data_IF_258642906429
#
_entry.id   IF_258642906429
#
_cell.length_a   1.000
_cell.length_b   1.000
_cell.length_c   1.000
_cell.angle_alpha   90.00
_cell.angle_beta   90.00
_cell.angle_gamma   90.00
#
_symmetry.space_group_name_H-M   'P 1'
#
loop_
_entity.id
_entity.type
_entity.pdbx_description
1 polymer ?
#
# COMPACT_ATOMS: atom_id res chain seq x y z
N UNK A 1 11.73 22.86 -4.19
CA UNK A 1 12.87 22.10 -3.20
C UNK A 1 14.00 21.69 -3.75
N UNK A 2 14.85 22.12 -4.45
CA UNK A 2 16.46 21.71 -4.95
C UNK A 2 17.08 20.92 -3.57
N UNK A 3 16.96 19.88 -3.53
CA UNK A 3 18.15 19.60 -2.57
C UNK A 3 19.20 19.29 -3.68
N UNK A 4 20.34 20.07 -3.03
CA UNK A 4 21.83 20.51 -3.80
C UNK A 4 22.65 19.19 -3.67
N UNK A 5 21.93 18.38 -4.48
CA UNK A 5 22.90 16.71 -4.27
C UNK A 5 22.57 15.86 -5.76
N UNK A 6 22.86 14.90 -5.77
CA UNK A 6 22.67 14.39 -7.15
C UNK A 6 21.74 13.15 -7.27
N UNK A 7 20.93 13.26 -5.88
CA UNK A 7 19.81 12.34 -5.48
C UNK A 7 18.58 12.71 -5.58
N UNK A 8 17.70 12.46 -5.89
CA UNK A 8 16.37 12.64 -5.60
C UNK A 8 15.80 12.13 -4.32
N UNK A 9 14.62 13.02 -3.73
CA UNK A 9 13.86 12.78 -2.71
C UNK A 9 14.17 11.02 -2.22
N UNK A 10 13.58 10.38 -3.26
CA UNK A 10 13.31 9.06 -3.06
C UNK A 10 14.39 8.12 -2.68
N UNK A 11 15.37 8.51 -3.74
CA UNK A 11 17.18 8.38 -3.88
C UNK A 11 17.77 8.28 -2.27
N UNK A 12 17.25 9.67 -1.56
CA UNK A 12 18.08 9.85 -0.05
C UNK A 12 17.76 8.68 0.90
N UNK A 13 16.51 8.34 0.96
CA UNK A 13 15.87 7.46 2.14
C UNK A 13 16.65 6.15 1.42
N UNK A 14 17.36 5.97 0.77
CA UNK A 14 18.44 4.26 0.46
C UNK A 14 18.89 3.89 1.78
N UNK A 15 18.70 3.25 2.58
CA UNK A 15 19.84 2.38 3.67
C UNK A 15 21.06 1.77 3.10
N UNK A 16 20.15 0.99 2.14
CA UNK A 16 20.81 -0.33 1.30
C UNK A 16 20.63 -0.88 0.07
N UNK A 17 21.43 -0.63 -0.73
CA UNK A 17 21.16 -1.28 -2.58
C UNK A 17 21.67 -2.11 -2.50
N UNK A 18 21.13 -3.56 -3.85
CA UNK A 18 21.91 -4.64 -3.50
C UNK A 18 23.05 -4.39 -4.54
N UNK A 19 23.39 -5.19 -4.37
CA UNK A 19 25.36 -5.55 -5.03
C UNK A 19 24.72 -5.90 -6.45
N UNK A 20 25.16 -4.05 -7.54
CA UNK A 20 24.69 -3.95 -8.53
C UNK A 20 25.35 -4.86 -9.36
N UNK A 21 26.68 -5.30 -8.83
CA UNK A 21 27.68 -6.25 -9.80
C UNK A 21 27.04 -7.55 -10.43
N UNK A 22 25.95 -8.25 -9.63
CA UNK A 22 25.22 -9.33 -9.91
C UNK A 22 24.34 -9.33 -10.76
N UNK A 23 24.36 -9.93 -12.00
CA UNK A 23 23.66 -9.92 -13.10
C UNK A 23 22.00 -10.00 -12.46
N UNK A 24 21.28 -9.13 -13.27
CA UNK A 24 19.91 -8.88 -13.38
C UNK A 24 19.68 -7.89 -12.25
N UNK A 25 20.40 -7.59 -10.72
CA UNK A 25 20.20 -6.80 -9.66
C UNK A 25 20.04 -5.68 -9.93
N UNK A 26 20.80 -4.98 -10.85
CA UNK A 26 20.26 -3.84 -11.34
C UNK A 26 18.86 -3.44 -11.68
N UNK A 27 18.36 -4.39 -12.78
CA UNK A 27 17.11 -4.28 -13.72
C UNK A 27 15.95 -4.48 -12.47
N UNK A 28 15.99 -5.61 -11.55
CA UNK A 28 15.24 -5.61 -10.38
C UNK A 28 15.49 -4.36 -9.60
N UNK A 29 16.39 -3.83 -9.22
CA UNK A 29 16.50 -2.41 -8.19
C UNK A 29 16.01 -1.31 -9.07
N UNK A 30 16.02 -1.16 -9.84
CA UNK A 30 15.27 -0.16 -10.58
C UNK A 30 14.02 -0.46 -10.73
N UNK A 31 13.28 -1.27 -11.20
CA UNK A 31 11.85 -1.40 -11.28
C UNK A 31 11.33 -1.19 -9.96
N UNK A 32 11.83 -1.62 -8.51
CA UNK A 32 11.58 -1.22 -7.52
C UNK A 32 11.48 0.11 -7.03
N UNK A 33 12.26 1.06 -7.78
CA UNK A 33 13.04 2.19 -7.41
C UNK A 33 12.05 2.80 -7.84
N UNK A 34 11.19 2.56 -9.15
CA UNK A 34 10.52 3.07 -9.85
C UNK A 34 9.08 2.96 -9.12
N UNK A 35 8.67 1.82 -8.69
CA UNK A 35 7.56 2.19 -7.75
C UNK A 35 7.57 2.70 -6.44
N UNK A 36 9.00 3.08 -6.06
CA UNK A 36 8.86 3.35 -4.54
C UNK A 36 9.04 5.33 -4.87
N UNK A 37 9.38 5.51 -5.97
CA UNK A 37 9.16 7.36 -6.19
C UNK A 37 7.91 7.02 -6.96
N UNK A 38 7.09 6.28 -7.30
CA UNK A 38 5.34 6.78 -7.47
C UNK A 38 4.67 6.94 -6.05
N UNK A 39 5.25 6.18 -4.72
CA UNK A 39 5.04 6.35 -3.70
C UNK A 39 5.38 7.56 -3.02
N UNK A 40 6.59 8.36 -3.18
CA UNK A 40 6.67 9.39 -3.34
C UNK A 40 6.32 10.33 -3.79
N UNK A 41 6.17 10.56 -4.55
CA UNK A 41 5.08 11.53 -5.61
C UNK A 41 3.20 11.83 -4.59
N UNK A 42 2.85 10.09 -4.66
CA UNK A 42 1.39 10.53 -4.00
C UNK A 42 2.05 10.90 -2.60
N UNK A 43 3.10 10.75 -1.66
CA UNK A 43 2.99 11.32 -0.80
C UNK A 43 3.14 12.84 -0.25
N UNK A 44 4.09 13.07 -1.26
CA UNK A 44 4.45 14.73 -1.35
C UNK A 44 2.92 15.19 -1.62
N UNK A 45 1.68 14.67 -2.97
CA UNK A 45 0.64 15.16 -3.37
C UNK A 45 0.09 15.52 -2.11
N UNK A 46 0.37 14.74 -1.59
CA UNK A 46 -0.73 14.89 -0.19
C UNK A 46 -0.20 15.55 1.17
N UNK A 47 0.91 15.95 0.81
CA UNK A 47 1.88 16.60 2.21
C UNK A 47 1.94 15.26 3.35
N UNK A 48 2.57 14.42 3.03
CA UNK A 48 2.66 13.01 3.69
C UNK A 48 4.23 13.41 4.08
N UNK A 49 4.88 13.34 5.16
CA UNK A 49 6.28 13.53 5.66
C UNK A 49 7.38 12.10 4.81
N UNK A 50 8.12 12.00 4.46
CA UNK A 50 9.13 11.15 4.23
C UNK A 50 10.45 11.32 4.48
N UNK A 51 10.37 12.87 5.08
CA UNK A 51 11.90 12.19 5.43
C UNK A 51 12.53 11.49 6.48
N UNK A 52 11.58 10.44 7.06
CA UNK A 52 12.25 9.70 8.21
C UNK A 52 12.27 7.98 7.39
N UNK A 53 11.49 7.86 6.72
CA UNK A 53 11.57 6.33 6.21
C UNK A 53 12.39 6.23 5.64
N UNK A 54 13.10 4.93 5.96
CA UNK A 54 14.08 4.36 5.34
C UNK A 54 13.83 3.57 4.40
N UNK A 55 15.00 2.91 3.65
CA UNK A 55 14.51 1.92 2.43
C UNK A 55 15.83 0.92 2.53
N UNK A 56 15.67 -0.41 2.36
CA UNK A 56 16.63 -1.18 2.81
C UNK A 56 16.30 -2.45 1.05
N UNK A 57 17.21 -2.68 0.25
CA UNK A 57 16.90 -3.32 -0.79
C UNK A 57 17.43 -4.80 -0.53
N UNK A 58 17.21 -6.01 -0.47
CA UNK A 58 18.10 -7.12 -0.20
C UNK A 58 17.48 -7.93 -1.40
N UNK A 59 18.61 -8.42 -1.86
CA UNK A 59 18.53 -10.12 -2.83
C UNK A 59 18.59 -11.11 -1.29
N UNK A 60 17.88 -12.15 -2.00
CA UNK A 60 17.97 -13.42 -0.94
C UNK A 60 18.89 -14.17 -1.30
N UNK A 61 19.95 -14.92 -0.65
CA UNK A 61 20.80 -15.80 -0.69
C UNK A 61 20.55 -17.16 -0.59
N UNK A 62 21.53 -18.45 -1.13
CA UNK A 62 21.17 -19.63 -0.98
C UNK A 62 20.36 -20.02 0.30
N UNK A 63 21.24 -19.45 1.70
CA UNK A 63 21.73 -19.60 2.93
C UNK A 63 20.34 -18.69 3.67
N UNK A 64 20.12 -17.43 2.87
CA UNK A 64 18.96 -16.45 3.59
C UNK A 64 18.21 -15.75 3.16
N UNK A 65 16.69 -15.96 3.31
CA UNK A 65 15.93 -15.29 2.43
C UNK A 65 15.17 -14.12 2.99
N UNK A 66 15.50 -13.15 2.08
CA UNK A 66 15.19 -11.66 2.34
C UNK A 66 13.64 -11.48 2.69
N UNK A 67 13.17 -11.01 3.18
CA UNK A 67 11.66 -10.65 3.81
C UNK A 67 11.63 -9.08 3.70
N UNK A 68 10.07 -8.89 2.55
CA UNK A 68 9.76 -7.49 2.53
C UNK A 68 8.74 -7.42 3.99
N UNK A 69 9.06 -6.18 4.51
CA UNK A 69 8.41 -6.04 5.48
C UNK A 69 9.11 -4.70 6.09
N UNK A 70 7.82 -3.80 7.18
CA UNK A 70 8.53 -2.94 7.95
C UNK A 70 8.89 -2.78 8.81
N UNK A 71 10.09 -2.36 9.80
CA UNK A 71 10.61 -2.19 11.14
C UNK A 71 11.33 -0.97 11.39
N UNK A 72 10.54 -0.91 12.40
CA UNK A 72 11.65 0.84 13.49
C UNK A 72 11.48 1.19 12.33
N UNK A 73 11.05 2.46 11.44
CA UNK A 73 10.74 3.00 10.24
C UNK A 73 11.55 2.90 9.26
N UNK A 74 12.17 1.52 8.59
CA UNK A 74 12.59 1.07 7.82
C UNK A 74 12.16 -0.18 7.34
N UNK A 75 11.89 0.14 5.72
CA UNK A 75 11.07 -1.02 4.89
C UNK A 75 12.25 -1.45 4.05
N UNK A 76 12.10 -2.66 4.72
CA UNK A 76 13.33 -3.67 3.71
C UNK A 76 11.72 -4.52 2.53
N UNK A 77 12.65 -4.82 1.39
CA UNK A 77 11.67 -4.88 0.14
C UNK A 77 13.11 -5.99 -0.44
N UNK A 78 12.46 -7.41 -0.88
CA UNK A 78 12.83 -7.99 -1.20
C UNK A 78 13.32 -7.86 -3.18
N UNK A 79 14.22 -8.00 -3.32
CA UNK A 79 14.81 -7.77 -5.19
C UNK A 79 13.77 -8.86 -5.48
N UNK A 80 13.50 -9.87 -5.01
CA UNK A 80 12.92 -10.90 -6.02
C UNK A 80 11.43 -10.44 -6.17
N UNK A 81 10.60 -9.57 -5.56
CA UNK A 81 9.80 -9.06 -5.78
C UNK A 81 9.55 -8.27 -6.83
N UNK A 82 10.56 -7.74 -7.70
CA UNK A 82 10.52 -7.37 -8.81
C UNK A 82 10.57 -7.83 -10.64
N UNK A 83 10.60 -9.44 -9.77
CA UNK A 83 10.35 -9.88 -11.02
C UNK A 83 8.81 -10.73 -11.08
N UNK A 84 8.28 -10.71 -12.19
CA UNK A 84 6.73 -10.83 -12.54
C UNK A 84 6.57 -12.29 -12.24
N UNK A 85 7.28 -13.11 -12.51
CA UNK A 85 7.10 -14.40 -12.17
C UNK A 85 6.97 -15.07 -11.04
N UNK A 86 7.94 -15.04 -10.12
CA UNK A 86 7.80 -14.83 -8.34
C UNK A 86 6.55 -14.16 -7.97
N UNK A 87 6.05 -13.21 -8.13
CA UNK A 87 5.00 -11.92 -8.12
C UNK A 87 3.70 -13.21 -8.60
N UNK A 88 3.90 -13.72 -9.73
CA UNK A 88 2.44 -14.18 -9.90
C UNK A 88 2.67 -15.83 -9.16
N UNK A 89 3.65 -16.33 -8.57
CA UNK A 89 3.56 -17.48 -8.28
C UNK A 89 3.11 -17.04 -6.30
N UNK A 90 4.13 -16.16 -5.93
CA UNK A 90 3.47 -15.82 -4.93
C UNK A 90 1.62 -15.26 -4.59
N UNK A 91 1.33 -14.40 -5.78
CA UNK A 91 -0.30 -14.02 -5.62
C UNK A 91 -0.86 -15.43 -5.78
N UNK A 92 -0.73 -16.41 -6.40
CA UNK A 92 -1.49 -18.08 -6.79
C UNK A 92 -1.14 -18.44 -5.29
N UNK A 93 -0.19 -18.74 -4.46
CA UNK A 93 0.05 -19.72 -3.36
C UNK A 93 -0.77 -18.90 -2.08
N UNK A 94 -0.60 -17.29 -2.20
CA UNK A 94 -1.48 -16.81 -1.68
C UNK A 94 -3.10 -16.26 -1.89
N UNK A 95 -3.56 -17.15 -2.64
CA UNK A 95 -5.03 -16.80 -3.11
C UNK A 95 -4.86 -15.31 -3.40
N UNK A 96 -4.28 -14.72 -4.10
CA UNK A 96 -4.73 -12.92 -3.53
C UNK A 96 -5.34 -12.83 -5.10
N UNK A 97 -6.04 -11.87 -5.13
CA UNK A 97 -6.35 -11.18 -6.40
C UNK A 97 -5.76 -10.19 -7.15
N UNK A 98 -5.06 -9.38 -6.40
CA UNK A 98 -3.97 -8.22 -6.82
C UNK A 98 -3.02 -8.74 -6.09
N UNK A 99 -1.71 -8.28 -6.90
CA UNK A 99 -0.51 -8.17 -6.08
C UNK A 99 0.39 -6.93 -7.06
N UNK A 100 0.78 -5.84 -6.66
CA UNK A 100 1.75 -5.48 -7.66
C UNK A 100 3.05 -4.76 -6.72
N UNK A 101 3.87 -3.91 -7.48
CA UNK A 101 4.98 -3.58 -6.68
C UNK A 101 4.11 -2.27 -5.91
N UNK A 102 3.98 -1.64 -6.58
CA UNK A 102 3.38 -0.17 -6.34
C UNK A 102 2.60 -0.16 -4.70
N UNK A 103 1.81 -1.28 -4.97
CA UNK A 103 0.89 -1.67 -3.79
C UNK A 103 1.41 -2.67 -2.62
N UNK A 104 2.51 -3.36 -2.74
CA UNK A 104 3.61 -3.57 -1.08
C UNK A 104 4.07 -2.72 -0.91
N UNK A 105 4.49 -1.63 -1.64
CA UNK A 105 5.25 -0.29 -1.37
C UNK A 105 4.59 0.32 -0.60
N UNK A 106 3.09 0.96 -1.01
CA UNK A 106 2.17 0.96 0.29
C UNK A 106 1.46 0.80 1.20
N UNK A 107 1.63 -0.39 1.29
CA UNK A 107 1.17 -1.19 2.34
C UNK A 107 2.12 -1.55 3.59
N UNK A 108 3.41 -1.57 2.83
CA UNK A 108 4.88 -1.22 4.29
C UNK A 108 4.96 0.70 4.67
N UNK A 109 4.73 1.58 3.72
CA UNK A 109 4.56 2.27 3.73
C UNK A 109 3.20 2.70 4.71
N UNK A 110 2.31 1.92 5.01
CA UNK A 110 0.70 2.34 5.61
C UNK A 110 1.69 1.94 7.10
N UNK A 111 2.15 0.40 7.48
CA UNK A 111 2.93 0.40 8.99
C UNK A 111 3.74 1.58 8.88
N UNK A 112 4.44 1.68 8.32
CA UNK A 112 5.32 3.04 8.99
C UNK A 112 4.52 4.19 9.21
N UNK A 113 3.68 4.54 8.53
CA UNK A 113 2.73 5.49 8.97
C UNK A 113 1.70 5.55 10.17
N UNK A 114 1.37 4.53 10.19
CA UNK A 114 0.55 3.69 11.54
C UNK A 114 2.08 4.17 12.97
N UNK A 115 3.26 3.52 12.69
CA UNK A 115 3.70 3.73 13.86
C UNK A 115 4.17 5.39 13.71
N UNK A 116 4.29 6.03 13.06
CA UNK A 116 4.46 7.44 13.34
C UNK A 116 2.78 8.58 13.26
N UNK A 117 2.16 8.31 13.25
CA UNK A 117 0.77 8.92 13.17
C UNK A 117 -0.10 8.40 14.31
N UNK A 118 -0.27 7.37 14.09
CA UNK A 118 -1.48 6.55 14.92
C UNK A 118 -0.90 6.52 16.28
N UNK A 119 0.13 5.59 16.60
CA UNK A 119 0.75 4.92 17.97
C UNK A 119 0.91 6.24 18.72
N UNK A 120 1.58 7.15 18.55
CA UNK A 120 2.11 8.30 19.32
C UNK A 120 0.48 9.49 19.98
N UNK A 121 -0.50 9.10 19.04
CA UNK A 121 -1.79 9.84 19.64
C UNK A 121 -2.78 9.08 20.12
N UNK A 122 -2.89 9.25 21.62
CA UNK A 122 -4.19 8.21 21.86
C UNK A 122 -5.58 7.93 21.44
N UNK A 123 -5.95 9.61 20.66
CA UNK A 123 -7.00 9.34 20.27
C UNK A 123 -7.32 8.98 19.01
N UNK A 124 -6.17 8.95 18.00
CA UNK A 124 -6.43 8.43 17.01
C UNK A 124 -6.30 6.62 17.11
N UNK A 125 -5.49 6.15 18.23
CA UNK A 125 -5.50 4.95 18.53
C UNK A 125 -6.15 4.26 18.69
N UNK A 126 -7.32 5.13 19.69
CA UNK A 126 -8.67 4.45 20.56
C UNK A 126 -9.75 4.49 19.31
N UNK A 127 -9.75 5.58 18.30
CA UNK A 127 -10.41 5.01 17.21
C UNK A 127 -9.86 4.04 15.78
N UNK A 128 -8.75 3.92 16.22
CA UNK A 128 -8.23 3.03 15.15
C UNK A 128 -8.63 1.48 15.93
N UNK A 129 -8.74 1.68 17.59
CA UNK A 129 -9.39 0.17 17.66
C UNK A 129 -10.72 -0.05 17.45
N UNK A 130 -11.14 1.13 17.32
CA UNK A 130 -12.92 0.82 17.43
C UNK A 130 -12.77 0.51 15.77
N UNK A 131 -12.31 0.51 15.05
CA UNK A 131 -12.82 1.15 13.45
C UNK A 131 -12.34 -0.27 12.96
N UNK A 132 -11.05 -0.84 13.10
CA UNK A 132 -10.00 -2.27 12.98
C UNK A 132 -9.78 -3.17 13.96
N UNK A 133 -10.11 -2.71 15.36
CA UNK A 133 -9.64 -3.62 16.16
C UNK A 133 -8.40 -3.85 17.22
N UNK A 134 -8.27 -4.75 17.89
CA UNK A 134 -6.84 -4.84 19.16
C UNK A 134 -5.34 -5.06 18.17
N UNK A 135 -5.03 -4.01 17.97
CA UNK A 135 -3.54 -4.41 17.22
C UNK A 135 -2.45 -5.18 18.35
N UNK A 136 -2.74 -5.47 19.46
CA UNK A 136 -2.03 -5.84 20.69
C UNK A 136 -2.23 -7.50 20.25
N UNK A 137 -3.47 -7.78 19.56
CA UNK A 137 -3.64 -8.78 19.19
C UNK A 137 -2.22 -10.02 18.94
N UNK A 138 -2.05 -11.70 18.94
CA UNK A 138 -0.94 -11.66 18.80
C UNK A 138 -0.75 -11.99 17.42
N UNK A 139 0.32 -11.44 16.71
CA UNK A 139 0.52 -10.99 15.44
C UNK A 139 1.04 -12.36 14.41
N UNK A 140 1.80 -13.46 15.16
CA UNK A 140 2.26 -14.64 14.36
C UNK A 140 1.08 -15.52 14.48
N UNK A 141 0.24 -15.66 15.87
CA UNK A 141 -0.68 -16.51 15.57
C UNK A 141 -2.55 -16.26 14.75
N UNK A 142 -2.11 -15.34 14.48
CA UNK A 142 -3.01 -14.37 13.54
C UNK A 142 -2.39 -14.53 12.31
N UNK A 143 -1.45 -14.56 11.44
CA UNK A 143 -0.80 -14.89 11.05
C UNK A 143 -1.09 -16.21 10.23
N UNK A 144 -0.55 -17.35 11.54
CA UNK A 144 -0.27 -18.59 10.94
C UNK A 144 -1.92 -19.12 11.29
N UNK A 145 -3.05 -18.63 11.63
CA UNK A 145 -4.36 -18.87 11.10
C UNK A 145 -4.62 -18.50 10.00
N UNK A 146 -4.76 -17.40 9.88
CA UNK A 146 -4.82 -17.00 8.22
C UNK A 146 -3.93 -18.03 7.31
N UNK A 147 -3.23 -18.19 7.42
CA UNK A 147 -2.02 -19.43 6.64
C UNK A 147 -2.68 -20.77 6.29
N UNK A 148 -3.54 -20.83 7.49
CA UNK A 148 -3.97 -22.62 7.55
C UNK A 148 -5.66 -22.50 6.72
N UNK A 149 -5.72 -21.09 6.28
CA UNK A 149 -7.32 -20.92 5.30
C UNK A 149 -8.56 -21.13 5.98
N UNK A 150 -8.54 -20.84 7.27
CA UNK A 150 -9.02 -20.16 7.88
C UNK A 150 -9.44 -18.54 8.31
N UNK A 151 -9.87 -18.13 7.17
CA UNK A 151 -10.67 -16.96 6.92
C UNK A 151 -11.81 -16.31 7.35
N UNK A 152 -12.12 -15.07 8.02
CA UNK A 152 -12.87 -14.41 7.86
C UNK A 152 -13.47 -13.82 6.56
N UNK A 153 -13.85 -14.48 6.02
CA UNK A 153 -14.84 -13.63 4.65
C UNK A 153 -16.00 -12.27 5.23
N UNK A 154 -15.47 -11.28 6.08
CA UNK A 154 -16.24 -10.39 6.55
C UNK A 154 -16.22 -9.49 5.44
N UNK A 155 -17.45 -8.74 4.90
CA UNK A 155 -17.31 -7.93 4.29
C UNK A 155 -16.96 -6.39 4.65
N UNK A 156 -16.44 -6.48 5.43
CA UNK A 156 -15.63 -5.28 6.69
C UNK A 156 -14.07 -5.11 6.26
N UNK A 157 -13.68 -6.02 5.31
CA UNK A 157 -12.27 -6.12 4.79
C UNK A 157 -12.29 -5.50 3.41
N UNK A 158 -11.12 -5.15 3.32
CA UNK A 158 -10.81 -4.74 1.70
C UNK A 158 -10.55 -5.88 1.02
N UNK A 159 -9.71 -7.02 1.28
CA UNK A 159 -8.85 -8.08 1.14
C UNK A 159 -8.94 -8.93 1.88
N UNK A 160 -9.35 -10.26 1.38
CA UNK A 160 -8.79 -11.11 2.44
C UNK A 160 -7.67 -11.19 3.06
N UNK A 161 -6.44 -10.61 2.86
CA UNK A 161 -5.02 -10.80 3.77
C UNK A 161 -5.38 -9.37 4.77
N UNK A 162 -6.18 -8.26 4.35
CA UNK A 162 -6.81 -7.67 5.89
C UNK A 162 -7.55 -7.95 6.60
N UNK A 163 -8.08 -9.37 6.49
CA UNK A 163 -8.52 -9.86 8.02
C UNK A 163 -7.80 -10.61 8.68
N UNK A 164 -6.36 -10.78 8.25
CA UNK A 164 -5.12 -11.62 9.15
C UNK A 164 -5.30 -10.92 10.35
N UNK A 165 -5.22 -9.40 10.68
CA UNK A 165 -4.97 -8.79 12.11
C UNK A 165 -5.19 -7.04 11.83
N UNK A 166 -5.65 -6.75 12.78
CA UNK A 166 -5.46 -5.21 12.63
C UNK A 166 -5.00 -4.30 11.72
N UNK A 167 -3.70 -4.61 12.16
CA UNK A 167 -2.73 -3.89 11.51
C UNK A 167 -2.53 -4.54 10.15
N UNK A 168 -2.78 -5.25 9.67
CA UNK A 168 -2.32 -5.27 8.05
C UNK A 168 -3.92 -4.83 7.25
N UNK A 169 -5.24 -4.93 8.24
CA UNK A 169 -6.40 -4.33 7.92
C UNK A 169 -6.44 -2.96 7.38
N UNK A 170 -5.23 -2.26 8.36
CA UNK A 170 -4.85 -0.64 8.05
C UNK A 170 -3.68 -0.44 7.14
N UNK A 171 -2.85 -1.38 7.08
CA UNK A 171 -1.75 -1.47 5.75
C UNK A 171 -2.25 -1.64 4.56
N UNK A 172 -3.64 -2.31 4.32
CA UNK A 172 -4.43 -2.75 3.08
C UNK A 172 -5.21 -1.60 2.83
N UNK A 173 -6.22 -1.29 3.41
CA UNK A 173 -7.04 0.09 3.96
C UNK A 173 -5.66 1.46 3.21
N UNK A 174 -4.62 1.56 4.34
CA UNK A 174 -4.11 2.84 3.82
C UNK A 174 -3.72 2.39 2.14
N UNK A 175 -2.72 1.79 1.68
CA UNK A 175 -2.64 1.14 0.07
C UNK A 175 -3.52 1.45 -1.02
N UNK A 176 -4.96 0.69 -0.46
CA UNK A 176 -5.87 1.16 -1.17
C UNK A 176 -6.50 2.77 -1.22
N UNK A 177 -6.22 3.45 0.30
CA UNK A 177 -6.33 4.62 -0.25
C UNK A 177 -5.49 5.66 -1.07
N UNK A 178 -4.32 4.75 -0.78
CA UNK A 178 -3.56 6.15 -1.97
C UNK A 178 -3.52 5.45 -3.55
N UNK A 179 -4.06 3.96 -3.48
CA UNK A 179 -4.60 4.00 -5.04
C UNK A 179 -5.63 4.50 -6.02
N UNK A 180 -6.72 5.03 -4.84
CA UNK A 180 -7.66 5.80 -5.12
C UNK A 180 -7.28 7.09 -5.38
N UNK A 181 -6.82 7.63 -4.81
CA UNK A 181 -6.10 9.13 -4.60
C UNK A 181 -5.53 9.25 -5.90
N UNK A 182 -4.38 8.66 -6.16
CA UNK A 182 -3.40 8.59 -7.19
C UNK A 182 -3.78 8.28 -8.83
N UNK A 183 -4.74 7.19 -8.92
CA UNK A 183 -5.93 7.00 -10.11
C UNK A 183 -7.13 7.97 -10.48
N UNK A 184 -7.92 8.91 -9.43
CA UNK A 184 -8.78 10.01 -9.33
C UNK A 184 -7.81 10.91 -9.71
N UNK A 185 -6.53 10.92 -9.54
CA UNK A 185 -5.60 12.57 -9.77
C UNK A 185 -5.34 12.35 -11.32
N UNK A 186 -4.86 11.02 -11.72
CA UNK A 186 -4.88 11.00 -13.05
C UNK A 186 -6.09 10.73 -13.87
N UNK A 187 -7.08 10.51 -13.29
CA UNK A 187 -8.58 10.60 -14.19
C UNK A 187 -8.88 12.11 -14.64
N UNK A 188 -8.33 12.98 -13.26
CA UNK A 188 -8.86 14.15 -14.02
C UNK A 188 -7.62 14.81 -14.76
N UNK A 189 -6.50 14.58 -15.14
CA UNK A 189 -5.48 14.63 -15.67
C UNK A 189 -5.91 14.36 -17.27
N UNK A 190 -6.52 13.16 -17.27
CA UNK A 190 -7.08 12.55 -19.12
C UNK A 190 -8.90 13.24 -18.81
N UNK A 191 -9.42 14.09 -17.92
CA UNK A 191 -10.32 14.14 -18.39
C UNK A 191 -11.53 13.43 -18.30
N UNK A 192 -11.19 12.14 -17.48
CA UNK A 192 -12.18 10.91 -17.26
C UNK A 192 -13.53 11.27 -15.59
N UNK A 193 -12.86 12.24 -14.92
CA UNK A 193 -13.05 12.90 -13.99
C UNK A 193 -13.56 14.30 -13.92
N UNK A 194 -14.41 15.12 -13.36
CA UNK A 194 -14.66 15.96 -13.08
C UNK A 194 -13.12 16.72 -12.00
N UNK A 195 -12.76 17.87 -12.71
CA UNK A 195 -11.26 18.29 -12.01
C UNK A 195 -11.99 19.77 -10.85
N UNK A 196 -12.34 19.27 -9.57
CA UNK A 196 -13.07 20.05 -8.50
C UNK A 196 -12.43 20.23 -7.53
N UNK A 197 -11.28 19.47 -7.58
CA UNK A 197 -10.62 19.11 -5.66
C UNK A 197 -11.14 17.91 -4.98
N UNK A 198 -9.88 17.32 -4.68
CA UNK A 198 -10.67 16.00 -3.75
C UNK A 198 -11.48 16.62 -2.62
N UNK A 199 -12.90 15.80 -2.59
CA UNK A 199 -13.56 16.01 -1.62
C UNK A 199 -13.56 14.11 -1.41
N UNK A 200 -13.76 13.76 -0.56
CA UNK A 200 -13.95 12.31 0.33
C UNK A 200 -14.81 11.74 -0.31
N UNK A 201 -16.25 12.27 -0.03
CA UNK A 201 -17.54 11.31 -0.90
C UNK A 201 -17.47 11.23 -1.77
N UNK A 202 -17.21 12.54 -2.66
CA UNK A 202 -17.42 12.89 -4.28
C UNK A 202 -16.30 11.07 -4.57
N UNK A 203 -15.62 11.56 -4.19
CA UNK A 203 -13.99 10.73 -4.19
C UNK A 203 -14.11 9.26 -4.58
N UNK A 204 -14.95 9.07 -3.71
CA UNK A 204 -15.09 7.35 -3.50
C UNK A 204 -16.24 7.13 -4.89
N UNK A 205 -16.99 8.05 -5.03
CA UNK A 205 -18.40 7.53 -5.64
C UNK A 205 -17.72 8.14 -7.21
N UNK A 206 -16.68 8.58 -6.80
CA UNK A 206 -16.11 8.40 -8.35
C UNK A 206 -15.25 7.85 -8.77
N UNK A 207 -14.76 6.92 -7.44
CA UNK A 207 -13.52 5.98 -7.55
C UNK A 207 -14.51 4.39 -8.18
N UNK A 208 -15.97 4.12 -7.79
CA UNK A 208 -16.98 3.01 -7.82
C UNK A 208 -17.20 3.58 -9.07
N UNK A 209 -17.42 4.42 -9.89
CA UNK A 209 -17.86 4.40 -11.36
C UNK A 209 -16.65 4.33 -11.75
N UNK A 210 -15.31 4.80 -11.92
CA UNK A 210 -14.43 4.51 -12.39
C UNK A 210 -13.97 3.27 -12.88
N UNK A 211 -13.72 2.19 -10.95
CA UNK A 211 -13.23 1.20 -11.67
C UNK A 211 -14.13 0.02 -11.95
N UNK A 212 -15.39 0.24 -12.01
CA UNK A 212 -16.52 -0.51 -12.76
C UNK A 212 -16.25 -0.20 -14.00
N UNK A 213 -15.95 0.51 -14.58
CA UNK A 213 -16.24 1.21 -15.90
C UNK A 213 -14.62 0.37 -16.72
N UNK A 214 -13.26 0.21 -15.84
CA UNK A 214 -11.77 -0.19 -16.47
C UNK A 214 -12.58 -1.63 -15.86
N UNK A 215 -13.18 -2.13 -14.99
CA UNK A 215 -12.77 -3.72 -14.92
C UNK A 215 -13.93 -4.33 -16.13
N UNK A 216 -14.87 -3.50 -16.79
CA UNK A 216 -15.73 -3.35 -17.77
C UNK A 216 -14.66 -3.79 -19.31
N UNK A 217 -13.97 -2.43 -19.17
CA UNK A 217 -13.09 -2.41 -20.36
C UNK A 217 -11.83 -3.43 -20.54
N UNK A 218 -11.48 -4.17 -19.04
CA UNK A 218 -10.44 -4.77 -19.30
C UNK A 218 -10.89 -6.46 -19.01
N UNK A 219 -12.66 -6.31 -19.09
CA UNK A 219 -13.04 -7.75 -19.53
C UNK A 219 -13.38 -7.66 -21.00
N UNK A 220 -13.88 -6.86 -21.54
CA UNK A 220 -13.60 -6.48 -23.13
C UNK A 220 -12.63 -7.28 -24.00
N UNK A 221 -11.60 -6.89 -23.09
CA UNK A 221 -10.16 -7.26 -24.21
C UNK A 221 -10.10 -8.63 -23.57
N UNK A 222 -10.84 -9.40 -22.78
CA UNK A 222 -10.22 -10.76 -22.69
C UNK A 222 -9.34 -11.05 -20.92
N UNK A 223 -8.92 -9.25 -20.25
CA UNK A 223 -8.10 -9.39 -19.01
C UNK A 223 -8.87 -10.20 -17.88
N UNK A 224 -8.30 -10.09 -17.20
CA UNK A 224 -8.99 -9.48 -15.52
C UNK A 224 -9.29 -8.24 -14.93
N UNK A 225 -10.42 -8.21 -13.77
CA UNK A 225 -10.57 -7.15 -13.80
C UNK A 225 -9.60 -6.11 -13.04
N UNK A 226 -9.35 -5.00 -13.47
CA UNK A 226 -8.21 -3.87 -12.53
C UNK A 226 -7.91 -3.66 -11.23
N UNK A 227 -9.02 -3.78 -11.04
CA UNK A 227 -9.42 -3.55 -9.69
C UNK A 227 -10.80 -4.56 -8.84
N UNK A 228 -10.36 -5.72 -8.21
CA UNK A 228 -11.37 -6.54 -8.13
C UNK A 228 -11.74 -6.59 -6.98
N UNK A 229 -11.72 -5.13 -6.10
CA UNK A 229 -12.39 -5.05 -4.54
C UNK A 229 -13.72 -4.21 -4.94
N UNK A 230 -14.55 -4.50 -3.93
CA UNK A 230 -15.67 -3.89 -3.42
C UNK A 230 -15.34 -3.25 -2.39
N UNK A 231 -15.72 -1.94 -2.85
CA UNK A 231 -15.52 -0.77 -1.39
C UNK A 231 -17.65 -0.72 -0.36
N UNK A 232 -17.61 -1.56 0.11
CA UNK A 232 -18.96 -1.58 1.31
C UNK A 232 -18.40 -0.19 2.13
N UNK A 233 -19.53 -0.21 3.01
CA UNK A 233 -19.72 0.97 3.95
C UNK A 233 -18.66 0.38 5.20
N UNK A 234 -18.59 -0.07 5.62
CA UNK A 234 -17.40 -0.81 6.61
C UNK A 234 -15.84 -0.43 5.71
N UNK A 235 -15.53 -0.50 4.89
CA UNK A 235 -14.58 -0.47 3.78
C UNK A 235 -14.45 0.91 4.09
N UNK A 236 -15.68 1.70 3.42
CA UNK A 236 -15.70 3.11 2.80
C UNK A 236 -15.43 4.20 5.22
N UNK A 237 -15.84 3.73 5.90
CA UNK A 237 -15.51 4.03 6.92
C UNK A 237 -14.20 3.90 7.65
N UNK A 238 -13.17 2.81 6.98
CA UNK A 238 -12.23 2.55 7.18
C UNK A 238 -11.17 3.54 6.69
N UNK A 239 -11.77 4.02 5.47
CA UNK A 239 -10.69 4.66 4.07
C UNK A 239 -10.99 6.24 4.98
N UNK A 240 -12.38 6.64 5.15
CA UNK A 240 -12.64 7.83 5.66
C UNK A 240 -11.53 8.67 6.40
N UNK A 241 -11.55 7.06 7.51
CA UNK A 241 -10.61 7.47 9.05
C UNK A 241 -8.80 7.58 8.50
N UNK A 242 -8.52 6.52 7.40
CA UNK A 242 -7.06 7.19 6.33
C UNK A 242 -6.86 8.13 6.03
N UNK A 243 -8.65 8.84 4.97
CA UNK A 243 -8.34 10.16 4.67
C UNK A 243 -8.01 11.26 5.76
N UNK A 244 -8.70 11.31 6.60
CA UNK A 244 -8.74 12.41 8.08
C UNK A 244 -7.41 12.34 8.64
N UNK A 245 -6.87 11.23 8.74
CA UNK A 245 -5.18 11.58 9.07
C UNK A 245 -4.35 11.72 8.49
N UNK A 246 -4.28 11.56 6.93
CA UNK A 246 -3.86 11.92 6.24
C UNK A 246 -3.48 13.46 5.84
N UNK A 247 -5.20 13.75 5.93
CA UNK A 247 -5.01 15.60 5.54
C UNK A 247 -5.21 16.31 7.03
N UNK A 248 -4.83 15.50 7.75
CA UNK A 248 -4.64 15.85 9.30
C UNK A 248 -6.02 16.61 10.01
N UNK A 249 -6.81 16.09 9.84
CA UNK A 249 -8.11 16.48 10.39
C UNK A 249 -8.85 15.18 10.94
N UNK A 250 -8.33 14.74 11.56
CA UNK A 250 -9.09 13.41 12.42
C UNK A 250 -9.92 13.53 13.52
N UNK A 251 -10.72 14.71 13.45
CA UNK A 251 -11.51 14.65 14.39
C UNK A 251 -13.14 15.00 14.05
N UNK A 252 -12.93 15.57 12.65
CA UNK A 252 -14.66 15.71 12.33
C UNK A 252 -15.08 15.04 11.34
#
# INVERSE_FOLDING_TARGET
>A
MDGGGPFCLACLTNQMIPDLTVPGNREKWEHLERSKRRLFYNCLRLGIDTSRVGFRFLASTPNEAAVTGHCAGTITVNLGEADPVTREQTKQSLNEKFRTLIGHFRHEFGHYYWENQITPDPILLEKFRELFGDEREDYQASLDQYYSGDWAHGHEFISVYASSHPWEDWAETFAHYLHLRDALETSEQFGLTESKGFEFERGVEQWIKLSVAFNEINRSLGLQDLYPFTLTSAVIEKLRFVHRVVVGNPLY
#
